data_IF_147776038127
#
_entry.id   IF_147776038127
#
_cell.length_a   1.000
_cell.length_b   1.000
_cell.length_c   1.000
_cell.angle_alpha   90.00
_cell.angle_beta   90.00
_cell.angle_gamma   90.00
#
_symmetry.space_group_name_H-M   'P 1'
#
loop_
_entity.id
_entity.type
_entity.pdbx_description
1 polymer ?
#
# COMPACT_ATOMS: atom_id res chain seq x y z
N UNK A 1 14.14 10.86 -13.13
CA UNK A 1 13.03 9.68 -14.33
C UNK A 1 12.20 9.61 -13.48
N UNK A 2 12.06 8.95 -12.33
CA UNK A 2 11.01 8.65 -11.29
C UNK A 2 10.38 9.84 -10.40
N UNK A 3 11.50 10.96 -10.34
CA UNK A 3 10.37 12.42 -9.47
C UNK A 3 9.55 12.24 -10.39
N UNK A 4 9.43 12.88 -11.94
CA UNK A 4 8.83 12.91 -12.61
C UNK A 4 7.31 12.01 -12.91
N UNK A 5 7.12 10.86 -12.53
CA UNK A 5 6.34 10.18 -12.74
C UNK A 5 5.62 9.76 -11.50
N UNK A 6 6.14 10.12 -10.08
CA UNK A 6 5.35 10.64 -9.20
C UNK A 6 3.98 11.51 -8.83
N UNK A 7 4.35 13.18 -9.57
CA UNK A 7 3.77 14.08 -9.67
C UNK A 7 2.77 13.81 -10.66
N UNK A 8 2.60 13.20 -11.34
CA UNK A 8 1.70 12.75 -12.63
C UNK A 8 1.10 11.76 -13.01
N UNK A 9 0.65 10.79 -12.01
CA UNK A 9 0.06 9.58 -11.28
C UNK A 9 -0.41 9.46 -10.15
N UNK A 10 -1.75 9.57 -10.51
CA UNK A 10 -2.70 10.14 -9.12
C UNK A 10 -4.37 9.56 -9.92
N UNK A 11 -5.03 9.21 -8.89
CA UNK A 11 -6.44 8.86 -8.76
C UNK A 11 -7.27 9.89 -8.98
N UNK A 12 -8.56 9.63 -9.65
CA UNK A 12 -9.64 10.78 -9.92
C UNK A 12 -10.57 10.20 -8.80
N UNK A 13 -11.72 10.95 -8.67
CA UNK A 13 -12.68 10.74 -7.91
C UNK A 13 -13.75 9.26 -8.29
N UNK A 14 -13.50 9.06 -9.29
CA UNK A 14 -14.57 7.99 -9.49
C UNK A 14 -13.55 6.63 -9.09
N UNK A 15 -12.23 6.71 -8.48
CA UNK A 15 -11.38 5.31 -7.98
C UNK A 15 -10.28 4.80 -9.01
N UNK A 16 -10.39 5.58 -10.58
CA UNK A 16 -9.51 5.10 -11.98
C UNK A 16 -7.93 6.44 -11.75
N UNK A 17 -7.35 5.08 -11.84
CA UNK A 17 -6.02 5.92 -11.98
C UNK A 17 -5.34 5.96 -13.39
N UNK A 18 -4.51 7.49 -13.36
CA UNK A 18 -4.19 7.88 -14.60
C UNK A 18 -2.68 8.34 -14.51
N UNK A 19 -1.99 8.62 -16.03
CA UNK A 19 -1.06 8.74 -16.14
C UNK A 19 -1.04 10.89 -16.78
N UNK A 20 -0.82 11.57 -16.34
CA UNK A 20 -0.79 12.99 -16.85
C UNK A 20 0.17 13.52 -17.59
N UNK A 21 -0.02 13.47 -18.81
CA UNK A 21 1.00 14.07 -19.98
C UNK A 21 0.75 15.09 -20.30
N UNK A 22 0.99 16.58 -19.93
CA UNK A 22 0.45 17.77 -20.06
C UNK A 22 -0.79 18.37 -19.93
N UNK A 23 -1.56 18.44 -21.25
CA UNK A 23 -3.18 18.46 -20.49
C UNK A 23 -4.15 17.17 -20.87
N UNK A 24 -2.94 16.25 -21.25
CA UNK A 24 -3.55 14.60 -21.74
C UNK A 24 -3.89 13.77 -20.60
N UNK A 25 -4.65 13.26 -20.45
CA UNK A 25 -4.42 11.85 -19.18
C UNK A 25 -4.75 10.62 -20.02
N UNK A 26 -3.74 9.79 -19.70
CA UNK A 26 -4.17 8.65 -19.81
C UNK A 26 -4.10 7.34 -18.49
N UNK A 27 -5.38 6.65 -18.47
CA UNK A 27 -5.91 5.92 -17.73
C UNK A 27 -4.92 4.54 -18.08
N UNK A 28 -4.81 4.26 -16.74
CA UNK A 28 -4.43 2.53 -16.40
C UNK A 28 -4.93 1.51 -16.18
N UNK A 29 -4.62 0.59 -16.85
CA UNK A 29 -5.15 -0.90 -16.00
C UNK A 29 -4.48 -1.31 -15.17
N UNK A 30 -5.12 -1.59 -13.93
CA UNK A 30 -4.59 -1.98 -12.79
C UNK A 30 -4.66 -3.38 -12.42
N UNK A 31 -3.43 -4.58 -12.17
CA UNK A 31 -3.84 -5.39 -12.21
C UNK A 31 -3.20 -6.02 -10.84
N UNK A 32 -2.98 -5.19 -9.74
CA UNK A 32 -2.64 -4.86 -7.97
C UNK A 32 -3.88 -3.43 -8.02
N UNK A 33 -3.16 -3.25 -6.89
CA UNK A 33 -3.44 -1.81 -5.49
C UNK A 33 -2.94 -0.72 -7.11
N UNK A 34 -3.28 0.44 -6.67
CA UNK A 34 -2.88 1.69 -8.27
C UNK A 34 -1.20 2.15 -7.43
N UNK A 35 -1.45 1.69 -6.40
CA UNK A 35 0.24 1.90 -5.82
C UNK A 35 1.26 0.30 -5.28
N UNK A 36 2.24 0.30 -5.88
CA UNK A 36 2.74 -0.81 -5.12
C UNK A 36 3.86 -0.02 -4.74
N UNK A 37 3.97 -0.76 -2.72
CA UNK A 37 4.56 0.09 -1.52
C UNK A 37 5.78 -0.29 -1.26
N UNK A 38 6.81 -0.38 -1.53
CA UNK A 38 8.49 -1.13 -0.90
C UNK A 38 8.46 -0.85 0.37
N UNK A 39 9.52 -1.96 1.28
CA UNK A 39 9.66 -1.29 2.14
C UNK A 39 11.09 -1.35 2.56
N UNK A 40 11.66 -0.17 2.50
CA UNK A 40 13.03 0.58 3.34
C UNK A 40 13.13 0.23 4.31
N UNK A 41 14.68 -0.03 4.84
CA UNK A 41 15.25 0.25 5.71
C UNK A 41 15.25 1.30 5.97
N UNK A 42 15.69 2.14 7.27
CA UNK A 42 16.09 2.81 7.56
C UNK A 42 17.97 2.86 8.30
N UNK A 43 18.73 3.84 7.08
CA UNK A 43 20.10 3.87 7.22
C UNK A 43 20.45 4.49 8.84
N UNK A 44 19.49 4.77 9.58
CA UNK A 44 19.97 5.66 10.88
C UNK A 44 19.95 4.53 11.79
N UNK A 45 18.57 3.81 12.34
CA UNK A 45 18.40 3.10 13.06
C UNK A 45 18.56 1.90 12.84
N UNK A 46 18.40 0.65 13.18
CA UNK A 46 18.80 -0.78 13.15
C UNK A 46 16.99 -1.30 13.58
N UNK A 47 16.08 -1.73 12.98
CA UNK A 47 14.74 -1.82 12.93
C UNK A 47 14.15 -1.53 12.45
N UNK A 48 14.10 0.15 11.91
CA UNK A 48 13.00 1.19 11.78
C UNK A 48 12.86 1.03 10.20
N UNK A 49 11.28 0.99 10.16
CA UNK A 49 11.35 0.80 8.52
C UNK A 49 10.66 2.18 7.72
N UNK A 50 10.66 2.34 6.42
CA UNK A 50 9.77 3.59 5.72
C UNK A 50 8.96 2.28 4.42
N UNK A 51 7.86 3.15 4.15
CA UNK A 51 7.11 2.48 3.16
C UNK A 51 7.54 3.64 1.68
N UNK A 52 7.37 3.19 1.07
CA UNK A 52 8.20 4.21 -0.32
C UNK A 52 6.95 3.63 -1.50
N UNK A 53 6.53 4.39 -1.83
CA UNK A 53 6.05 3.74 -3.14
C UNK A 53 6.60 3.74 -4.47
N UNK A 54 6.21 2.74 -5.40
CA UNK A 54 6.96 2.83 -6.72
C UNK A 54 6.84 3.59 -7.77
N UNK A 55 6.87 4.98 -7.23
CA UNK A 55 6.55 6.43 -8.12
C UNK A 55 7.71 7.46 -7.11
N UNK A 56 8.31 6.51 -5.90
CA UNK A 56 9.22 7.61 -5.33
C UNK A 56 8.65 7.84 -4.13
N UNK A 57 7.23 8.21 -3.27
CA UNK A 57 6.80 8.67 -2.62
C UNK A 57 6.66 8.34 -0.94
N UNK A 58 7.69 8.55 0.03
CA UNK A 58 7.32 8.09 1.34
C UNK A 58 6.49 8.23 1.36
N UNK A 59 5.29 7.06 2.52
CA UNK A 59 4.33 7.52 3.18
C UNK A 59 4.21 7.14 4.68
N UNK A 60 3.51 7.95 4.90
CA UNK A 60 3.24 8.43 6.81
C UNK A 60 2.59 8.11 7.75
N UNK A 61 1.50 7.09 6.59
CA UNK A 61 0.01 6.77 7.35
C UNK A 61 0.01 5.25 7.05
N UNK A 62 -0.39 4.77 7.53
CA UNK A 62 -1.10 3.52 7.17
C UNK A 62 -2.66 3.18 7.89
N UNK A 63 -3.07 3.07 7.06
CA UNK A 63 -4.70 2.91 6.95
C UNK A 63 -5.36 2.38 6.68
N UNK A 64 -5.96 1.11 7.38
CA UNK A 64 -6.89 0.00 7.19
C UNK A 64 -6.21 -1.04 6.34
N UNK A 65 -4.81 -1.71 7.16
CA UNK A 65 -4.41 -2.64 6.50
C UNK A 65 -5.06 -3.93 6.24
N UNK A 66 -5.16 -4.64 4.90
CA UNK A 66 -5.99 -6.02 5.20
C UNK A 66 -5.00 -6.78 4.21
N UNK A 67 -5.47 -7.95 4.16
CA UNK A 67 -4.93 -9.24 3.13
C UNK A 67 -5.87 -9.97 2.67
N UNK A 68 -5.32 -10.12 1.59
CA UNK A 68 -6.32 -11.34 0.62
C UNK A 68 -6.17 -13.01 0.80
N UNK A 69 -6.85 -13.43 0.26
CA UNK A 69 -7.27 -14.88 0.31
C UNK A 69 -5.33 -15.42 -0.23
N UNK A 70 -4.59 -14.83 -1.20
CA UNK A 70 -3.14 -15.13 -1.41
C UNK A 70 -1.90 -14.72 -0.94
N UNK A 71 -2.51 -14.07 0.37
CA UNK A 71 -1.31 -13.50 1.60
C UNK A 71 -0.82 -12.22 1.18
N UNK A 72 -1.35 -11.33 0.04
CA UNK A 72 -0.78 -9.42 -0.67
C UNK A 72 -1.27 -9.00 0.53
N UNK A 73 -0.83 -8.18 0.86
CA UNK A 73 -1.08 -7.16 2.35
C UNK A 73 -1.23 -6.12 1.26
N UNK A 74 -2.99 -5.15 1.62
CA UNK A 74 -3.10 -3.96 1.26
C UNK A 74 -3.09 -2.79 2.33
N UNK A 75 -3.00 -1.63 2.05
CA UNK A 75 -3.47 -0.57 3.04
C UNK A 75 -4.09 1.00 1.69
N UNK A 76 -4.56 1.43 2.74
CA UNK A 76 -5.05 3.00 2.19
C UNK A 76 -3.50 3.53 2.90
N UNK A 77 -3.14 4.93 2.17
CA UNK A 77 -2.49 6.06 2.79
C UNK A 77 -2.73 7.59 2.56
N UNK A 78 -2.10 8.55 2.50
CA UNK A 78 -2.32 10.01 2.51
C UNK A 78 -1.96 9.82 0.51
N UNK A 79 -1.73 8.90 -0.03
CA UNK A 79 -1.68 8.63 -1.30
C UNK A 79 -2.54 8.35 -2.01
N UNK A 80 -3.19 7.67 -0.99
CA UNK A 80 -4.34 6.38 -1.72
C UNK A 80 -3.96 4.84 -1.65
N UNK A 81 -4.75 3.89 -2.35
CA UNK A 81 -4.72 2.67 -1.97
C UNK A 81 -3.48 1.91 -2.44
N UNK A 82 -2.56 0.93 -1.47
CA UNK A 82 -1.78 0.37 -2.26
C UNK A 82 -1.76 -0.74 -1.75
N UNK A 83 -0.39 -1.84 -2.43
CA UNK A 83 -0.16 -3.23 -1.78
C UNK A 83 1.26 -3.38 -1.83
N UNK A 84 1.62 -4.28 -0.33
CA UNK A 84 2.75 -3.84 -0.23
C UNK A 84 3.72 -5.41 -1.33
N UNK A 85 4.62 -4.57 -1.80
CA UNK A 85 5.25 -5.69 -2.99
C UNK A 85 6.03 -7.44 -2.44
N UNK A 86 5.59 -8.01 -2.94
CA UNK A 86 5.78 -9.35 -2.68
C UNK A 86 6.88 -9.72 -1.92
N UNK A 87 8.21 -9.36 -2.88
CA UNK A 87 9.44 -9.92 -2.24
C UNK A 87 10.06 -8.63 -1.13
N UNK A 88 9.03 -7.94 -0.51
CA UNK A 88 9.11 -7.05 0.67
C UNK A 88 8.22 -7.83 1.73
N UNK A 89 7.41 -8.96 1.50
CA UNK A 89 6.70 -9.27 2.54
C UNK A 89 7.37 -10.27 3.50
N UNK A 90 8.74 -10.43 3.69
CA UNK A 90 9.58 -11.25 4.16
C UNK A 90 10.13 -10.43 5.55
N UNK A 91 10.29 -8.70 5.16
CA UNK A 91 10.35 -8.28 5.94
C UNK A 91 9.64 -7.62 6.89
N UNK A 92 8.39 -8.10 7.02
CA UNK A 92 7.52 -7.63 7.92
C UNK A 92 7.46 -8.48 8.96
N UNK A 93 7.25 -8.13 9.96
CA UNK A 93 6.83 -8.69 11.28
C UNK A 93 5.53 -8.92 11.65
N UNK A 94 5.30 -10.40 11.06
CA UNK A 94 3.37 -10.33 11.28
C UNK A 94 3.67 -11.69 12.37
N UNK A 95 2.75 -11.34 13.41
CA UNK A 95 2.39 -12.26 14.69
C UNK A 95 1.20 -13.11 14.39
N UNK A 96 1.25 -14.25 14.48
CA UNK A 96 -0.03 -14.79 14.24
C UNK A 96 -1.23 -14.70 15.38
N UNK A 97 -2.98 -13.99 15.17
CA UNK A 97 -3.69 -13.73 16.14
C UNK A 97 -4.29 -15.14 16.06
N UNK A 98 -4.93 -15.66 17.70
CA UNK A 98 -5.60 -17.00 17.90
C UNK A 98 -6.81 -16.88 16.10
N UNK A 99 -7.32 -17.92 16.37
CA UNK A 99 -8.31 -18.63 15.38
C UNK A 99 -10.27 -17.55 15.25
N UNK A 100 -10.06 -17.42 16.87
CA UNK A 100 -11.50 -16.25 16.96
C UNK A 100 -11.04 -14.44 16.58
N UNK A 101 -10.36 -14.42 16.35
CA UNK A 101 -9.82 -13.32 15.83
C UNK A 101 -10.55 -13.16 13.93
N UNK A 102 -11.06 -12.04 13.65
CA UNK A 102 -11.27 -11.94 11.83
C UNK A 102 -10.38 -11.24 11.67
N UNK A 103 -8.98 -11.32 11.96
CA UNK A 103 -7.77 -11.12 11.42
C UNK A 103 -6.91 -12.22 11.61
N UNK A 104 -6.52 -12.95 10.69
CA UNK A 104 -5.52 -13.89 10.86
C UNK A 104 -4.09 -13.45 11.23
N UNK A 105 -3.80 -12.24 11.21
CA UNK A 105 -2.22 -11.76 11.47
C UNK A 105 -2.75 -10.29 12.36
N UNK A 106 -1.58 -10.14 12.94
CA UNK A 106 -1.10 -8.58 13.51
C UNK A 106 0.23 -8.21 12.95
N UNK A 107 0.00 -7.28 12.06
CA UNK A 107 1.56 -6.85 11.79
C UNK A 107 2.12 -5.74 13.26
N UNK A 108 3.42 -6.05 13.41
CA UNK A 108 4.03 -5.13 13.79
C UNK A 108 4.84 -3.85 13.35
N UNK A 109 4.60 -3.36 13.18
CA UNK A 109 5.08 -2.01 12.36
C UNK A 109 6.13 -0.66 13.20
N UNK A 110 7.39 -1.29 13.19
CA UNK A 110 8.31 0.34 13.32
C UNK A 110 8.98 1.20 12.87
N UNK A 111 7.72 2.31 12.74
CA UNK A 111 8.50 3.54 11.91
C UNK A 111 9.96 4.61 12.61
N UNK A 112 10.33 5.49 11.76
CA UNK A 112 10.75 6.72 12.65
C UNK A 112 9.88 7.56 12.92
N UNK A 113 8.67 7.80 12.50
CA UNK A 113 7.99 8.65 12.02
C UNK A 113 6.83 8.35 13.24
N UNK A 114 6.48 7.51 13.46
CA UNK A 114 5.30 7.10 14.27
C UNK A 114 5.50 5.99 15.71
N UNK A 115 6.82 5.82 15.73
CA UNK A 115 7.03 4.87 16.35
C UNK A 115 6.60 3.50 16.05
N UNK A 116 6.23 2.82 17.22
CA UNK A 116 5.54 1.37 17.02
C UNK A 116 4.50 1.16 17.11
N UNK A 117 3.86 0.33 16.01
CA UNK A 117 2.10 0.39 15.75
C UNK A 117 2.37 -0.79 15.53
N UNK A 118 0.57 -1.53 15.82
CA UNK A 118 0.32 -2.37 15.56
C UNK A 118 -1.01 -2.95 14.64
N UNK A 119 -1.14 -3.50 13.85
CA UNK A 119 -2.11 -3.24 12.89
C UNK A 119 -2.85 -4.75 12.55
N UNK A 120 -3.92 -4.91 13.36
CA UNK A 120 -4.69 -6.39 12.47
C UNK A 120 -5.08 -5.86 11.08
N UNK A 121 -4.37 -7.84 10.19
CA UNK A 121 -4.86 -7.48 8.96
C UNK A 121 -5.89 -7.96 8.90
N UNK A 122 -7.26 -7.46 8.63
CA UNK A 122 -8.39 -8.38 8.25
C UNK A 122 -8.26 -8.80 6.93
N UNK A 123 -8.94 -9.78 6.61
CA UNK A 123 -9.29 -10.66 5.43
C UNK A 123 -10.17 -9.67 4.15
N UNK A 124 -9.92 -9.61 3.29
CA UNK A 124 -10.76 -9.16 2.44
C UNK A 124 -10.90 -10.07 0.73
N UNK A 125 -12.03 -9.74 0.46
CA UNK A 125 -12.01 -10.60 -0.90
C UNK A 125 -11.56 -9.95 -1.94
N UNK A 126 -12.24 -8.52 -1.75
CA UNK A 126 -11.92 -7.64 -3.37
C UNK A 126 -11.21 -6.76 -2.86
N UNK A 127 -10.17 -6.12 -3.28
CA UNK A 127 -9.35 -5.19 -3.09
C UNK A 127 -9.77 -3.47 -3.44
N UNK A 128 -10.09 -3.66 -4.65
CA UNK A 128 -10.67 -2.45 -6.00
C UNK A 128 -12.08 -1.99 -5.01
N UNK A 129 -13.34 -3.09 -4.46
CA UNK A 129 -14.42 -2.47 -3.68
C UNK A 129 -13.90 -1.94 -2.87
N UNK A 130 -13.33 -2.60 -1.72
CA UNK A 130 -12.86 -2.39 -0.65
C UNK A 130 -12.18 -0.79 -0.27
N UNK A 131 -11.03 -0.62 -1.12
CA UNK A 131 -10.52 0.62 -0.89
C UNK A 131 -10.66 1.96 -2.37
N UNK A 132 -11.92 1.57 -3.38
CA UNK A 132 -12.59 2.38 -3.85
C UNK A 132 -11.66 2.73 -5.08
N UNK A 133 -11.09 1.69 -5.81
CA UNK A 133 -10.56 2.09 -6.81
C UNK A 133 -10.80 1.09 -7.93
N UNK A 134 -11.01 1.60 -9.71
CA UNK A 134 -11.00 0.73 -10.42
C UNK A 134 -10.03 0.18 -11.10
N UNK A 135 -10.18 -0.99 -11.23
CA UNK A 135 -9.03 -1.79 -12.08
C UNK A 135 -8.87 -1.62 -13.88
N UNK A 136 -10.61 -1.36 -14.22
CA UNK A 136 -10.28 -1.78 -15.80
C UNK A 136 -11.63 -0.05 -16.27
N UNK A 137 -10.91 0.91 -15.83
CA UNK A 137 -11.24 2.20 -16.67
C UNK A 137 -11.69 2.22 -18.20
N UNK A 138 -12.95 2.47 -18.63
CA UNK A 138 -13.64 2.34 -19.62
C UNK A 138 -13.02 3.35 -20.68
#
# INVERSE_FOLDING_TARGET
MIDFIGRNYEGDREGRWFWQNGPQRVYVNLDAAPLILRVLESNQHANKHRLVTHTGYLIDQIIDPCVDDQGRIFLCSELGPGMIHDLDLAQLRLDALPGESAAPWLWQWDSEVHGKQQFPLLLIEDAPSHYGFESRPL
#
